data_IF_133792642946
#
_entry.id   IF_133792642946
#
_cell.length_a   1.000
_cell.length_b   1.000
_cell.length_c   1.000
_cell.angle_alpha   90.00
_cell.angle_beta   90.00
_cell.angle_gamma   90.00
#
_symmetry.space_group_name_H-M   'P 1'
#
loop_
_entity.id
_entity.type
_entity.pdbx_description
1 polymer ?
#
# COMPACT_ATOMS: atom_id res chain seq x y z
N UNK A 1 -26.32 -22.50 -49.44
CA UNK A 1 -24.78 -22.73 -48.01
C UNK A 1 -25.25 -21.56 -47.24
N UNK A 2 -25.47 -20.85 -46.24
CA UNK A 2 -25.96 -20.03 -45.39
C UNK A 2 -24.57 -20.30 -43.93
N UNK A 3 -24.01 -19.67 -43.51
CA UNK A 3 -22.66 -19.56 -42.85
C UNK A 3 -23.36 -18.50 -41.49
N UNK A 4 -23.95 -19.72 -40.56
CA UNK A 4 -24.55 -18.88 -39.27
C UNK A 4 -23.15 -18.37 -38.32
N UNK A 5 -22.95 -17.52 -38.68
CA UNK A 5 -22.09 -16.46 -37.22
C UNK A 5 -22.27 -16.78 -35.88
N UNK A 6 -21.59 -17.58 -35.10
CA UNK A 6 -21.66 -17.41 -33.89
C UNK A 6 -20.80 -15.95 -33.00
N UNK A 7 -21.77 -15.77 -32.27
CA UNK A 7 -21.61 -14.50 -32.06
C UNK A 7 -21.48 -14.96 -30.69
N UNK A 8 -19.94 -15.35 -30.19
CA UNK A 8 -19.86 -16.40 -28.73
C UNK A 8 -20.10 -14.65 -27.49
N UNK A 9 -20.92 -14.79 -26.95
CA UNK A 9 -20.97 -13.62 -25.86
C UNK A 9 -20.16 -13.65 -25.13
N UNK A 10 -19.63 -12.90 -25.19
CA UNK A 10 -18.21 -12.45 -23.68
C UNK A 10 -18.88 -11.72 -23.15
N UNK A 11 -19.51 -12.60 -21.98
CA UNK A 11 -19.99 -11.70 -21.19
C UNK A 11 -18.69 -10.91 -20.54
N UNK A 12 -19.01 -9.19 -20.60
CA UNK A 12 -18.54 -8.16 -20.23
C UNK A 12 -17.90 -8.21 -19.11
N UNK A 13 -16.90 -8.15 -18.31
CA UNK A 13 -16.07 -8.21 -17.24
C UNK A 13 -17.45 -7.46 -16.25
N UNK A 14 -18.13 -8.37 -15.13
CA UNK A 14 -19.15 -7.72 -14.17
C UNK A 14 -18.53 -6.39 -13.61
N UNK A 15 -18.80 -4.81 -13.90
CA UNK A 15 -18.08 -3.75 -13.02
C UNK A 15 -18.44 -4.58 -11.87
N UNK A 16 -17.20 -4.66 -10.51
CA UNK A 16 -17.72 -4.21 -9.21
C UNK A 16 -18.66 -2.93 -9.31
N UNK A 17 -19.55 -2.77 -9.06
CA UNK A 17 -20.13 -1.64 -8.86
C UNK A 17 -19.49 -0.68 -8.06
N UNK A 18 -18.94 0.42 -8.08
CA UNK A 18 -18.77 0.96 -7.18
C UNK A 18 -19.06 1.71 -5.60
N UNK A 19 -20.69 1.51 -5.88
CA UNK A 19 -21.33 1.65 -4.83
C UNK A 19 -20.74 0.47 -3.68
N UNK A 20 -19.96 -0.32 -3.84
CA UNK A 20 -19.79 -1.40 -2.53
C UNK A 20 -18.08 -1.04 -1.90
N UNK A 21 -17.94 -0.01 -2.26
CA UNK A 21 -16.30 -0.22 -1.65
C UNK A 21 -16.76 1.07 -0.50
N UNK A 22 -16.72 1.28 0.90
CA UNK A 22 -17.08 1.90 1.99
C UNK A 22 -15.82 2.50 2.09
N UNK A 23 -15.86 4.13 1.68
CA UNK A 23 -14.89 4.73 2.05
C UNK A 23 -14.95 5.07 3.54
N UNK A 24 -13.83 5.17 4.35
CA UNK A 24 -13.89 5.92 5.64
C UNK A 24 -14.07 7.03 5.62
N UNK A 25 -14.73 7.48 6.90
CA UNK A 25 -15.38 8.75 6.79
C UNK A 25 -14.15 9.60 7.15
N UNK A 26 -14.49 11.20 6.62
CA UNK A 26 -13.64 11.87 7.11
C UNK A 26 -13.10 12.61 8.61
N UNK A 27 -11.73 12.01 9.02
CA UNK A 27 -11.20 11.98 10.47
C UNK A 27 -10.19 13.17 10.60
N UNK A 28 -9.86 13.66 9.27
CA UNK A 28 -8.32 14.56 9.46
C UNK A 28 -7.02 13.58 9.47
N UNK A 29 -5.88 13.91 9.60
CA UNK A 29 -4.44 13.55 9.37
C UNK A 29 -4.19 12.12 10.61
N UNK A 30 -3.67 11.24 10.66
CA UNK A 30 -3.37 10.65 11.66
C UNK A 30 -2.01 10.64 12.12
N UNK A 31 -1.12 11.39 11.50
CA UNK A 31 -0.09 12.13 12.03
C UNK A 31 0.55 12.59 12.93
N UNK A 32 1.08 12.41 14.07
CA UNK A 32 1.34 13.22 15.16
C UNK A 32 2.05 14.60 15.10
N UNK A 33 2.54 14.96 14.15
CA UNK A 33 3.90 16.22 13.58
C UNK A 33 2.61 17.03 12.67
N UNK A 34 2.11 16.60 11.56
CA UNK A 34 1.20 17.40 10.51
C UNK A 34 -0.34 17.24 10.65
N UNK A 35 -1.07 17.33 11.87
CA UNK A 35 -2.57 17.31 12.12
C UNK A 35 -3.33 18.23 10.94
N UNK A 36 -2.75 19.47 10.33
CA UNK A 36 -3.07 20.46 9.56
C UNK A 36 -2.44 21.05 8.51
N UNK A 37 -2.37 20.32 7.67
CA UNK A 37 -1.60 19.65 6.48
C UNK A 37 -1.54 21.65 5.79
N UNK A 38 -0.73 22.41 5.59
CA UNK A 38 -0.68 23.48 5.44
C UNK A 38 -0.96 24.18 3.67
N UNK A 39 0.39 23.56 3.34
CA UNK A 39 1.11 23.11 1.72
C UNK A 39 1.34 22.05 1.43
N UNK A 40 1.59 22.04 -0.10
CA UNK A 40 2.17 21.05 -0.44
C UNK A 40 3.17 20.19 -0.37
N UNK A 41 4.09 20.91 0.53
CA UNK A 41 5.10 19.72 0.91
C UNK A 41 5.05 19.38 2.32
N UNK A 42 4.11 19.27 2.93
CA UNK A 42 3.01 18.62 4.34
C UNK A 42 2.57 17.56 3.69
N UNK A 43 1.71 17.88 2.31
CA UNK A 43 0.84 16.98 1.76
C UNK A 43 1.23 15.99 1.03
N UNK A 44 2.62 16.63 0.25
CA UNK A 44 3.18 15.65 0.00
C UNK A 44 3.78 14.20 0.65
N UNK A 45 4.32 14.50 1.78
CA UNK A 45 4.87 13.34 3.07
C UNK A 45 3.44 12.74 3.40
N UNK A 46 2.62 13.28 3.83
CA UNK A 46 1.44 12.53 4.04
C UNK A 46 0.48 11.35 3.38
N UNK A 47 0.70 11.98 1.96
CA UNK A 47 0.61 10.74 1.04
C UNK A 47 0.55 9.15 1.45
N UNK A 48 2.10 9.44 1.21
CA UNK A 48 2.52 7.89 1.40
C UNK A 48 1.90 7.37 3.06
N UNK A 49 2.46 8.32 3.51
CA UNK A 49 2.12 7.98 5.48
C UNK A 49 1.16 7.46 6.23
N UNK A 50 -0.37 7.99 5.46
CA UNK A 50 -1.49 7.99 5.90
C UNK A 50 -1.92 6.62 5.61
N UNK A 51 -1.14 6.43 3.91
CA UNK A 51 -1.77 4.77 3.47
C UNK A 51 -1.00 3.92 4.12
N UNK A 52 0.01 4.05 4.53
CA UNK A 52 0.72 2.84 5.91
C UNK A 52 0.23 2.59 6.70
N UNK A 53 0.25 4.14 7.36
CA UNK A 53 -0.56 4.00 9.02
C UNK A 53 -1.85 3.43 8.76
N UNK A 54 -2.81 3.78 7.69
CA UNK A 54 -4.09 3.02 7.94
C UNK A 54 -4.04 1.21 7.51
N UNK A 55 -2.95 0.85 7.14
CA UNK A 55 -2.49 -0.38 6.77
C UNK A 55 -2.26 -1.05 8.29
N UNK A 56 -1.24 0.07 8.65
CA UNK A 56 -0.50 -0.24 10.00
C UNK A 56 -1.76 -0.47 11.68
N UNK A 57 -2.31 0.06 11.09
CA UNK A 57 -4.08 0.01 12.18
C UNK A 57 -4.57 -1.42 11.91
N UNK A 58 -5.01 -1.42 10.79
CA UNK A 58 -5.26 -2.80 10.38
C UNK A 58 -4.57 -4.11 10.58
N UNK A 59 -3.20 -4.31 10.48
CA UNK A 59 -2.32 -4.75 10.85
C UNK A 59 -2.21 -5.19 12.26
N UNK A 60 -2.09 -4.12 13.33
CA UNK A 60 -2.01 -4.18 14.55
C UNK A 60 -3.43 -5.07 14.97
N UNK A 61 -4.43 -4.78 14.68
CA UNK A 61 -5.78 -4.89 14.99
C UNK A 61 -5.72 -6.67 14.59
N UNK A 62 -5.21 -7.20 13.52
CA UNK A 62 -4.74 -8.60 12.91
C UNK A 62 -4.40 -9.27 13.83
N UNK A 63 -2.75 -8.71 14.19
CA UNK A 63 -2.03 -9.21 14.59
C UNK A 63 -2.24 -9.76 16.12
N UNK A 64 -3.14 -8.62 16.49
CA UNK A 64 -3.13 -9.42 18.20
C UNK A 64 -4.78 -10.07 18.26
N UNK A 65 -5.12 -10.76 17.12
CA UNK A 65 -6.30 -11.69 17.07
C UNK A 65 -5.48 -12.49 16.55
N UNK A 66 -4.41 -12.84 15.80
CA UNK A 66 -3.31 -13.78 15.00
C UNK A 66 -3.29 -14.66 16.38
N UNK A 67 -4.13 -15.96 16.30
CA UNK A 67 -3.56 -17.28 16.77
C UNK A 67 -2.97 -18.20 15.64
N UNK A 68 -2.42 -18.17 14.81
CA UNK A 68 -1.92 -19.25 13.64
C UNK A 68 -2.25 -20.12 13.23
N UNK A 69 -3.66 -20.03 13.11
CA UNK A 69 -4.72 -20.58 12.30
C UNK A 69 -4.36 -20.30 10.94
N UNK A 70 -4.19 -21.79 9.99
CA UNK A 70 -3.80 -21.99 9.06
C UNK A 70 -4.36 -20.87 8.00
N UNK A 71 -5.91 -20.23 7.65
CA UNK A 71 -6.64 -19.55 7.04
C UNK A 71 -5.59 -18.36 7.38
N UNK A 72 -5.23 -17.98 8.91
CA UNK A 72 -4.95 -16.51 9.07
C UNK A 72 -3.47 -16.17 9.15
N UNK A 73 -2.75 -17.54 8.91
CA UNK A 73 -1.65 -17.63 8.05
C UNK A 73 -1.33 -17.48 6.62
N UNK A 74 -2.10 -17.83 5.95
CA UNK A 74 -2.50 -17.51 4.47
C UNK A 74 -2.58 -16.17 4.61
N UNK A 75 -3.89 -15.78 4.59
CA UNK A 75 -4.19 -14.23 4.29
C UNK A 75 -3.43 -13.06 5.07
N UNK A 76 -2.64 -13.28 6.15
CA UNK A 76 -1.59 -12.23 6.82
C UNK A 76 -0.36 -12.36 6.50
N UNK A 77 0.07 -13.71 5.58
CA UNK A 77 1.52 -13.47 5.20
C UNK A 77 1.60 -13.17 3.50
N UNK A 78 0.26 -13.72 3.08
CA UNK A 78 -0.19 -13.20 1.56
C UNK A 78 -0.18 -12.09 1.21
N UNK A 79 -0.95 -11.55 2.49
CA UNK A 79 -0.73 -9.63 2.58
C UNK A 79 0.61 -9.02 2.94
N UNK A 80 1.30 -9.36 3.83
CA UNK A 80 2.45 -8.94 4.24
C UNK A 80 3.73 -9.28 2.91
N UNK A 81 3.68 -10.30 2.21
CA UNK A 81 5.11 -10.24 1.38
C UNK A 81 4.61 -9.84 0.11
N UNK A 82 3.08 -9.72 -0.82
CA UNK A 82 2.53 -9.12 -1.94
C UNK A 82 2.49 -7.85 -1.85
N UNK A 83 1.75 -6.95 -0.59
CA UNK A 83 1.39 -5.57 -0.75
C UNK A 83 2.39 -4.86 0.64
N UNK A 84 2.56 -5.29 1.58
CA UNK A 84 2.83 -3.94 2.72
C UNK A 84 4.35 -3.99 2.63
N UNK A 85 4.96 -5.29 2.80
CA UNK A 85 6.90 -5.42 2.33
C UNK A 85 6.87 -4.87 1.48
N UNK A 86 6.67 -5.03 -0.11
CA UNK A 86 6.87 -4.19 -1.26
C UNK A 86 6.66 -2.91 -1.38
N UNK A 87 5.67 -1.93 -0.49
CA UNK A 87 5.48 -1.10 -0.80
C UNK A 87 6.34 -0.46 0.20
N UNK A 88 6.54 -0.73 1.46
CA UNK A 88 7.55 -0.34 2.06
C UNK A 88 8.69 -0.05 1.65
N UNK A 89 9.38 -1.13 1.38
CA UNK A 89 10.69 -1.07 0.74
C UNK A 89 10.49 -0.11 -0.62
N UNK A 90 9.41 -0.12 -1.15
CA UNK A 90 9.49 0.77 -2.42
C UNK A 90 9.49 2.51 -2.39
N UNK A 91 8.56 2.55 -0.92
CA UNK A 91 8.74 4.32 -0.73
C UNK A 91 10.28 4.53 0.32
N UNK A 92 10.62 3.76 0.91
CA UNK A 92 12.02 3.98 1.18
C UNK A 92 12.84 3.95 0.30
N UNK A 93 12.80 3.42 -0.91
CA UNK A 93 13.87 3.48 -2.08
C UNK A 93 13.69 4.21 -2.62
N UNK A 94 12.27 4.85 -2.79
CA UNK A 94 12.06 6.19 -3.91
C UNK A 94 12.89 7.36 -3.06
N UNK A 95 12.55 7.44 -1.55
CA UNK A 95 12.86 7.99 -0.47
C UNK A 95 14.74 8.66 -0.66
N UNK A 96 15.38 7.25 -0.63
CA UNK A 96 16.82 7.11 -0.92
C UNK A 96 17.48 7.68 -2.05
N UNK A 97 16.78 6.88 -3.67
CA UNK A 97 17.18 7.30 -4.12
C UNK A 97 16.95 8.48 -5.12
N UNK A 98 15.71 9.30 -4.87
CA UNK A 98 15.17 9.94 -5.62
C UNK A 98 15.23 11.17 -5.09
N UNK A 99 14.19 11.01 -4.02
CA UNK A 99 13.89 12.52 -3.14
C UNK A 99 15.07 12.78 -2.50
N UNK A 100 15.62 12.01 -1.75
CA UNK A 100 17.20 12.66 -0.72
C UNK A 100 17.92 13.25 -1.66
N UNK A 101 18.69 12.18 -2.58
CA UNK A 101 19.92 13.18 -3.19
C UNK A 101 19.46 14.39 -4.14
N UNK A 102 18.30 14.56 -4.50
CA UNK A 102 17.72 15.68 -4.98
C UNK A 102 17.41 17.13 -4.20
N UNK A 103 17.48 16.64 -3.26
CA UNK A 103 17.49 17.82 -1.74
C UNK A 103 18.93 17.96 -1.36
N UNK A 104 19.81 17.31 -1.52
CA UNK A 104 21.10 17.29 -0.92
C UNK A 104 21.55 18.20 -1.89
N UNK A 105 21.44 17.90 -3.38
CA UNK A 105 21.77 18.47 -4.73
C UNK A 105 21.35 19.99 -4.88
N UNK A 106 19.77 20.16 -4.27
CA UNK A 106 18.89 21.67 -4.28
C UNK A 106 19.73 22.43 -3.05
N UNK A 107 19.78 21.71 -1.82
CA UNK A 107 20.27 22.62 -0.85
C UNK A 107 21.97 23.22 -0.81
N UNK A 108 22.78 22.52 -1.55
CA UNK A 108 24.27 22.39 -1.28
C UNK A 108 25.53 21.32 -0.32
N UNK A 109 24.45 20.89 -0.18
CA UNK A 109 24.88 19.79 0.75
C UNK A 109 23.67 18.95 1.93
N UNK A 110 24.31 18.13 2.85
CA UNK A 110 23.53 17.34 3.80
C UNK A 110 22.61 18.42 4.23
N UNK A 111 20.95 17.98 4.92
CA UNK A 111 20.38 19.18 5.93
C UNK A 111 20.39 18.46 7.09
N UNK A 112 20.81 19.04 8.46
CA UNK A 112 20.78 18.21 9.50
C UNK A 112 19.27 17.57 9.83
N UNK A 113 19.52 16.36 9.81
CA UNK A 113 18.91 15.24 10.09
C UNK A 113 18.51 14.18 8.88
N UNK A 114 19.07 14.46 7.56
CA UNK A 114 18.88 13.67 6.53
C UNK A 114 19.68 12.64 6.26
N UNK A 115 20.25 12.57 6.60
CA UNK A 115 21.58 11.19 6.61
C UNK A 115 20.70 10.97 7.62
N UNK A 116 20.74 10.78 8.96
CA UNK A 116 20.02 10.03 9.83
C UNK A 116 18.63 9.14 9.32
N UNK A 117 18.27 9.95 8.90
CA UNK A 117 16.17 9.06 8.16
C UNK A 117 17.20 7.98 6.82
N UNK A 118 17.95 8.44 6.29
CA UNK A 118 18.68 7.08 5.35
C UNK A 118 19.62 6.17 6.16
N UNK A 119 19.83 6.66 6.93
CA UNK A 119 20.74 5.51 7.80
C UNK A 119 19.73 4.68 8.49
N UNK A 120 18.63 4.81 9.47
CA UNK A 120 17.33 4.43 9.70
C UNK A 120 16.37 3.62 8.86
N UNK A 121 16.22 3.43 7.26
CA UNK A 121 16.12 2.83 6.21
C UNK A 121 16.29 1.63 6.99
N UNK A 122 17.73 1.21 6.70
CA UNK A 122 18.33 0.42 6.30
C UNK A 122 17.87 -0.57 7.38
N UNK A 123 17.91 -0.05 8.66
CA UNK A 123 17.56 -0.76 10.05
C UNK A 123 16.27 -1.70 9.39
N UNK A 124 15.24 -0.07 9.02
CA UNK A 124 14.00 -0.43 9.28
C UNK A 124 13.42 -2.00 7.97
N UNK A 125 13.68 -1.81 7.10
CA UNK A 125 13.93 -2.83 5.86
C UNK A 125 15.11 -3.80 6.33
N UNK A 126 15.68 -4.14 7.29
CA UNK A 126 15.78 -5.67 7.91
C UNK A 126 14.98 -6.03 8.71
N UNK A 127 14.17 -5.63 9.12
CA UNK A 127 13.26 -5.52 10.32
C UNK A 127 12.13 -6.35 9.16
N UNK A 128 11.83 -4.85 8.68
CA UNK A 128 10.55 -6.08 7.47
C UNK A 128 10.89 -6.84 6.51
N UNK A 129 12.41 -7.69 6.59
CA UNK A 129 12.59 -8.26 5.22
C UNK A 129 12.85 -9.90 6.59
N UNK A 130 12.94 -9.80 7.56
CA UNK A 130 12.95 -10.63 8.73
C UNK A 130 11.53 -11.67 8.96
N UNK A 131 10.54 -10.86 8.75
CA UNK A 131 8.54 -11.00 8.65
C UNK A 131 8.42 -12.10 8.30
N UNK A 132 8.96 -12.51 6.87
CA UNK A 132 8.78 -13.79 6.06
C UNK A 132 9.72 -14.98 6.80
N UNK A 133 10.57 -14.61 7.74
CA UNK A 133 11.66 -15.88 8.05
C UNK A 133 10.66 -16.64 9.16
N UNK A 134 9.14 -16.10 9.63
CA UNK A 134 8.48 -16.30 10.90
C UNK A 134 7.30 -17.26 9.88
N UNK A 135 7.42 -17.26 8.44
CA UNK A 135 6.29 -17.75 7.77
C UNK A 135 6.13 -19.65 8.51
N UNK A 136 7.52 -20.23 7.93
CA UNK A 136 7.28 -21.83 7.82
C UNK A 136 6.93 -21.63 9.42
N UNK A 137 7.32 -21.21 10.49
CA UNK A 137 7.37 -21.71 11.94
C UNK A 137 5.33 -21.38 12.65
N UNK A 138 5.14 -20.31 11.88
CA UNK A 138 3.60 -20.13 11.72
C UNK A 138 2.91 -21.40 11.27
N UNK A 139 3.28 -21.44 9.88
CA UNK A 139 2.46 -22.70 9.26
C UNK A 139 2.57 -23.77 10.08
N UNK A 140 3.14 -24.26 10.95
CA UNK A 140 3.47 -25.37 11.71
C UNK A 140 2.66 -25.12 13.31
N UNK A 141 1.94 -23.91 13.24
CA UNK A 141 1.41 -24.26 14.77
C UNK A 141 2.45 -23.68 16.00
N UNK A 142 3.71 -23.43 15.50
CA UNK A 142 4.61 -23.50 16.81
C UNK A 142 4.16 -21.62 17.73
N UNK A 143 4.01 -22.38 18.95
CA UNK A 143 3.66 -21.32 19.58
C UNK A 143 4.18 -20.17 20.40
N UNK A 144 5.97 -20.78 20.49
CA UNK A 144 6.62 -19.54 20.61
C UNK A 144 7.03 -18.53 19.25
N UNK A 145 6.89 -19.56 18.40
CA UNK A 145 6.89 -18.45 16.80
C UNK A 145 6.15 -17.39 16.57
N UNK A 146 4.52 -17.88 16.79
CA UNK A 146 3.70 -17.05 16.80
C UNK A 146 3.66 -15.69 17.75
N UNK A 147 3.96 -16.33 18.84
CA UNK A 147 4.72 -15.11 19.70
C UNK A 147 5.66 -14.33 19.60
N UNK A 148 6.64 -14.42 19.06
CA UNK A 148 7.70 -13.58 18.20
C UNK A 148 7.56 -12.66 17.24
N UNK A 149 6.75 -13.67 16.60
CA UNK A 149 6.28 -13.19 15.03
C UNK A 149 5.60 -11.41 15.26
N UNK A 150 4.45 -11.84 16.56
CA UNK A 150 3.52 -10.69 17.28
C UNK A 150 4.39 -9.67 17.66
N UNK A 151 4.93 -9.98 18.72
CA UNK A 151 6.42 -9.09 18.91
C UNK A 151 7.23 -8.06 18.20
N UNK A 152 7.21 -9.15 17.34
CA UNK A 152 8.41 -8.40 15.99
C UNK A 152 7.62 -7.67 15.08
N UNK A 153 5.99 -7.55 14.54
CA UNK A 153 5.14 -6.92 14.06
C UNK A 153 5.23 -5.87 15.05
N UNK A 154 4.83 -6.05 16.05
CA UNK A 154 4.50 -4.80 17.12
C UNK A 154 5.53 -3.39 17.14
N UNK A 155 7.16 -3.96 17.29
CA UNK A 155 8.38 -3.79 17.29
C UNK A 155 8.20 -2.56 16.04
N UNK A 156 8.64 -3.62 14.84
CA UNK A 156 8.65 -2.84 13.68
C UNK A 156 7.60 -1.67 13.19
N UNK A 157 6.04 -1.66 13.44
CA UNK A 157 4.93 -0.88 13.10
C UNK A 157 5.74 0.58 14.29
N UNK A 158 5.78 -0.15 15.40
CA UNK A 158 5.92 1.02 16.14
C UNK A 158 7.16 2.21 15.61
N UNK A 159 8.36 1.40 15.47
CA UNK A 159 9.56 2.06 14.98
C UNK A 159 9.31 2.80 13.54
N UNK A 160 8.86 2.04 12.62
CA UNK A 160 7.72 2.82 11.52
C UNK A 160 7.07 3.99 11.41
N UNK A 161 6.25 3.88 12.76
CA UNK A 161 5.38 5.57 12.69
C UNK A 161 6.24 6.14 13.82
N UNK A 162 7.62 6.16 14.10
CA UNK A 162 8.42 6.83 14.69
C UNK A 162 9.04 7.50 13.35
N UNK A 163 9.74 6.81 12.85
CA UNK A 163 10.30 7.71 11.43
C UNK A 163 9.35 8.48 10.44
N UNK A 164 8.21 7.62 10.00
CA UNK A 164 7.42 8.70 9.57
C UNK A 164 7.37 10.23 10.17
N UNK A 165 6.90 9.99 11.63
CA UNK A 165 7.17 11.12 12.09
C UNK A 165 8.31 12.44 12.58
N UNK A 166 9.48 11.30 12.24
CA UNK A 166 10.77 12.73 11.96
C UNK A 166 11.07 12.72 10.83
N UNK A 167 10.83 12.14 9.49
CA UNK A 167 10.41 12.50 8.38
C UNK A 167 9.26 13.84 8.29
N UNK A 168 8.28 13.70 8.99
CA UNK A 168 7.05 14.72 8.68
C UNK A 168 7.58 16.25 9.54
N UNK A 169 8.82 15.93 10.46
CA UNK A 169 9.22 17.09 10.92
C UNK A 169 10.44 17.61 9.92
N UNK A 170 11.32 17.04 9.24
CA UNK A 170 12.54 16.99 8.16
C UNK A 170 12.24 17.51 6.83
N UNK A 171 11.39 16.86 6.39
CA UNK A 171 11.19 16.54 5.08
C UNK A 171 10.13 17.94 4.08
N UNK A 172 9.35 18.89 4.95
CA UNK A 172 8.42 19.57 4.58
C UNK A 172 9.58 21.00 4.52
N UNK A 173 10.36 21.53 5.41
CA UNK A 173 11.08 22.70 5.57
C UNK A 173 12.31 22.19 4.93
N UNK A 174 12.73 20.59 4.73
CA UNK A 174 13.73 20.52 3.26
C UNK A 174 13.46 20.89 1.34
N UNK A 175 12.14 20.53 1.33
CA UNK A 175 11.42 20.84 0.51
C UNK A 175 11.10 21.54 -0.21
N UNK A 176 10.47 22.79 1.27
CA UNK A 176 9.98 24.18 0.95
C UNK A 176 11.60 24.96 0.54
N UNK A 177 13.12 24.74 1.10
CA UNK A 177 13.87 25.39 0.76
C UNK A 177 14.54 24.81 -0.72
N UNK A 178 14.23 23.85 -1.15
CA UNK A 178 14.51 23.21 -2.40
C UNK A 178 14.17 23.23 -3.41
N UNK A 179 12.82 23.40 -3.28
CA UNK A 179 12.13 23.32 -4.42
C UNK A 179 10.76 24.15 -4.89
N UNK A 180 10.58 24.74 -5.93
CA UNK A 180 9.11 25.46 -5.93
C UNK A 180 7.92 24.24 -6.41
N UNK A 181 6.92 24.80 -6.41
CA UNK A 181 5.80 24.31 -7.05
C UNK A 181 5.62 23.24 -8.08
N UNK A 182 6.31 24.16 -9.26
CA UNK A 182 6.55 23.43 -10.34
C UNK A 182 8.14 22.46 -10.40
N UNK A 183 8.88 22.64 -9.52
CA UNK A 183 9.88 21.61 -9.25
C UNK A 183 9.36 20.07 -8.32
N UNK A 184 8.45 20.39 -7.83
CA UNK A 184 7.25 19.55 -6.74
C UNK A 184 6.50 18.93 -8.03
N UNK A 185 6.14 19.50 -8.77
CA UNK A 185 4.82 18.62 -9.49
C UNK A 185 5.89 17.67 -10.76
N UNK A 186 7.00 18.31 -11.39
CA UNK A 186 8.11 17.43 -12.08
C UNK A 186 8.60 16.44 -11.40
N UNK A 187 8.75 16.44 -10.04
CA UNK A 187 9.33 15.75 -9.51
C UNK A 187 8.00 14.49 -8.55
N UNK A 188 6.89 14.67 -8.90
CA UNK A 188 6.17 13.63 -8.86
C UNK A 188 5.90 12.56 -10.08
N UNK A 189 6.09 13.39 -11.07
CA UNK A 189 6.14 12.37 -12.18
C UNK A 189 7.50 11.20 -12.11
N UNK A 190 8.35 11.94 -11.61
CA UNK A 190 9.42 10.90 -11.26
C UNK A 190 9.16 10.23 -10.44
N UNK A 191 8.69 10.08 -9.04
CA UNK A 191 8.33 9.46 -8.67
C UNK A 191 7.56 8.31 -8.82
N UNK A 192 5.98 8.74 -9.79
CA UNK A 192 5.00 7.86 -10.21
C UNK A 192 6.17 7.63 -11.15
N UNK A 193 6.68 7.25 -11.68
CA UNK A 193 7.57 6.54 -12.75
C UNK A 193 8.61 5.92 -11.88
N UNK A 194 9.35 6.16 -10.71
CA UNK A 194 10.13 5.01 -9.98
C UNK A 194 9.05 3.92 -9.70
N UNK A 195 7.96 4.50 -9.32
CA UNK A 195 6.73 3.03 -8.59
C UNK A 195 6.71 2.42 -9.82
N UNK A 196 6.27 2.89 -10.87
CA UNK A 196 5.90 1.79 -11.86
C UNK A 196 4.73 1.61 -11.83
N UNK A 197 4.32 0.21 -12.76
CA UNK A 197 2.68 0.03 -12.70
C UNK A 197 2.41 -0.75 -11.86
N UNK A 198 3.68 -1.86 -11.37
CA UNK A 198 3.28 -2.65 -10.40
C UNK A 198 3.28 -1.90 -8.78
N UNK A 199 4.32 -1.29 -8.53
CA UNK A 199 3.89 -0.17 -7.03
C UNK A 199 2.89 0.59 -7.64
N UNK A 200 2.22 1.13 -8.37
CA UNK A 200 1.17 1.62 -8.38
C UNK A 200 0.14 0.96 -8.07
N UNK A 201 -0.06 -0.12 -8.76
CA UNK A 201 -1.06 -1.29 -8.50
C UNK A 201 -1.44 -1.91 -7.36
N UNK A 202 0.30 -1.99 -6.40
CA UNK A 202 -0.17 -2.19 -5.37
C UNK A 202 -0.42 -1.25 -4.08
N UNK A 203 -0.16 0.09 -4.13
CA UNK A 203 -0.01 1.20 -3.29
C UNK A 203 -1.22 2.62 -3.12
N UNK A 204 -1.27 2.50 -4.94
CA UNK A 204 -2.19 3.54 -5.36
C UNK A 204 -3.46 3.29 -4.69
N UNK A 205 -4.24 2.58 -4.46
CA UNK A 205 -5.64 1.97 -4.26
C UNK A 205 -5.46 2.59 -2.91
N UNK A 206 -4.57 2.03 -1.56
CA UNK A 206 -4.68 2.64 -0.17
C UNK A 206 -4.39 3.43 0.06
N UNK A 207 -3.46 4.63 -1.02
CA UNK A 207 -3.12 5.79 -1.21
C UNK A 207 -4.88 6.86 -1.26
N UNK A 208 -5.41 6.62 -2.06
CA UNK A 208 -6.81 7.12 -2.36
C UNK A 208 -7.76 6.70 -1.25
N UNK A 209 -7.60 5.25 -0.41
CA UNK A 209 -8.89 5.10 0.25
C UNK A 209 -8.37 5.78 1.74
N UNK A 210 -7.24 5.73 2.02
CA UNK A 210 -6.60 6.60 3.02
C UNK A 210 -6.78 8.39 2.84
N UNK A 211 -6.30 8.59 1.92
CA UNK A 211 -6.95 10.18 1.61
C UNK A 211 -8.39 10.50 2.04
N UNK A 212 -9.56 9.63 2.12
CA UNK A 212 -10.84 9.89 2.11
C UNK A 212 -11.34 10.20 3.64
N UNK A 213 -10.15 9.32 4.64
CA UNK A 213 -9.75 9.72 5.70
C UNK A 213 -9.73 10.85 6.14
N UNK A 214 -8.43 11.47 5.51
CA UNK A 214 -7.95 12.11 6.13
C UNK A 214 -7.60 13.33 5.11
N UNK A 215 -8.35 14.07 3.95
CA UNK A 215 -8.68 14.81 3.13
C UNK A 215 -9.94 15.04 2.56
N UNK A 216 -10.82 14.08 2.62
CA UNK A 216 -12.07 14.08 2.78
C UNK A 216 -12.62 13.83 1.31
N UNK A 217 -13.48 13.67 0.42
CA UNK A 217 -13.79 13.71 -1.00
C UNK A 217 -13.24 14.20 -2.08
N UNK A 218 -13.96 15.75 -1.34
CA UNK A 218 -13.11 16.88 -2.47
C UNK A 218 -11.83 16.63 -2.76
N UNK A 219 -10.86 16.38 -1.73
CA UNK A 219 -9.44 16.11 -1.67
C UNK A 219 -8.97 15.08 -2.72
N UNK A 220 -9.71 14.09 -1.98
CA UNK A 220 -9.45 12.79 -3.74
C UNK A 220 -9.65 13.01 -5.27
N UNK A 221 -10.49 13.75 -4.90
CA UNK A 221 -11.65 14.36 -6.60
C UNK A 221 -10.50 15.52 -7.13
N UNK A 222 -9.75 16.04 -6.24
CA UNK A 222 -8.44 16.98 -6.69
C UNK A 222 -7.35 16.74 -6.83
N UNK A 223 -7.25 15.42 -5.88
CA UNK A 223 -5.83 14.69 -6.32
C UNK A 223 -6.48 13.34 -7.75
N UNK A 224 -6.94 12.84 -8.05
CA UNK A 224 -7.48 11.72 -8.63
C UNK A 224 -7.18 12.72 -10.13
N UNK A 225 -7.74 13.99 -9.77
CA UNK A 225 -7.80 15.20 -11.57
C UNK A 225 -6.01 15.13 -11.70
N UNK A 226 -5.19 14.83 -10.65
CA UNK A 226 -4.11 15.43 -11.26
C UNK A 226 -2.99 13.61 -11.70
N UNK A 227 -3.76 12.76 -12.02
CA UNK A 227 -3.54 11.33 -12.39
C UNK A 227 -3.50 11.42 -14.04
N UNK A 228 -2.27 10.48 -14.56
CA UNK A 228 -3.23 10.54 -15.93
C UNK A 228 -3.99 9.48 -16.33
N UNK A 229 -5.08 9.81 -17.37
CA UNK A 229 -6.15 8.86 -17.55
C UNK A 229 -6.35 7.69 -17.82
N UNK A 230 -5.39 6.93 -18.51
CA UNK A 230 -4.60 5.74 -18.37
C UNK A 230 -5.02 5.07 -16.60
N UNK A 231 -3.86 5.66 -15.77
CA UNK A 231 -4.01 5.54 -14.45
C UNK A 231 -5.15 5.55 -13.69
N UNK A 232 -5.90 6.55 -13.85
CA UNK A 232 -7.09 6.49 -13.52
C UNK A 232 -8.24 5.31 -13.80
N UNK A 233 -8.30 5.12 -14.82
CA UNK A 233 -8.75 3.77 -15.54
C UNK A 233 -8.25 2.33 -15.17
N UNK A 234 -7.10 2.01 -14.87
CA UNK A 234 -6.39 1.22 -14.30
C UNK A 234 -7.07 1.32 -12.61
N UNK A 235 -6.56 2.29 -12.21
CA UNK A 235 -7.19 2.23 -10.69
C UNK A 235 -9.11 2.26 -10.31
N UNK A 236 -9.40 2.97 -11.06
CA UNK A 236 -10.62 2.33 -10.75
C UNK A 236 -11.44 0.81 -11.39
N UNK A 237 -10.81 0.42 -12.54
CA UNK A 237 -11.28 -0.67 -13.00
C UNK A 237 -10.95 -1.97 -11.91
N UNK A 238 -9.44 -1.81 -12.04
CA UNK A 238 -8.86 -2.96 -11.55
C UNK A 238 -8.26 -3.18 -10.18
N UNK A 239 -7.81 -1.76 -9.87
CA UNK A 239 -6.51 -1.72 -8.83
C UNK A 239 -7.42 -1.67 -7.58
N UNK A 240 -8.55 -0.66 -7.25
CA UNK A 240 -9.34 -0.65 -6.61
C UNK A 240 -10.43 -2.05 -5.99
N UNK A 241 -11.03 -2.51 -6.98
CA UNK A 241 -11.28 -4.28 -6.68
C UNK A 241 -10.08 -4.89 -6.15
N UNK A 242 -8.93 -4.79 -6.56
CA UNK A 242 -8.08 -5.81 -6.35
C UNK A 242 -7.67 -5.34 -4.66
N UNK A 243 -7.29 -4.29 -4.82
CA UNK A 243 -7.57 -3.28 -3.28
C UNK A 243 -8.16 -3.94 -2.13
N UNK A 244 -9.80 -3.91 -2.38
CA UNK A 244 -10.57 -4.32 -2.13
C UNK A 244 -11.23 -5.49 -1.55
N UNK A 245 -10.55 -6.61 -2.83
CA UNK A 245 -10.82 -8.23 -2.20
C UNK A 245 -9.60 -8.64 -1.69
N UNK A 246 -8.20 -7.78 -2.00
CA UNK A 246 -6.85 -9.09 -1.58
C UNK A 246 -6.19 -8.48 -0.44
N UNK A 247 -6.49 -7.11 -0.11
CA UNK A 247 -6.13 -6.17 0.88
C UNK A 247 -6.65 -5.79 2.01
N UNK A 248 -7.75 -5.03 1.86
CA UNK A 248 -8.92 -4.30 2.49
C UNK A 248 -9.82 -5.83 3.92
N UNK A 249 -10.07 -6.26 3.09
CA UNK A 249 -11.08 -7.60 3.04
C UNK A 249 -10.70 -8.80 3.89
N UNK A 250 -9.60 -8.88 3.53
CA UNK A 250 -8.48 -10.10 4.55
C UNK A 250 -8.28 -9.53 5.41
N UNK A 251 -7.69 -8.55 5.79
CA UNK A 251 -7.04 -7.70 6.68
C UNK A 251 -8.43 -7.55 8.06
N UNK A 252 -9.60 -7.19 7.54
CA UNK A 252 -11.00 -6.78 8.15
C UNK A 252 -10.80 -8.40 8.61
N UNK A 253 -11.29 -9.15 7.63
CA UNK A 253 -11.12 -10.61 8.34
C UNK A 253 -10.30 -11.14 9.99
N UNK A 254 -9.02 -10.90 8.92
CA UNK A 254 -8.15 -11.15 10.32
C UNK A 254 -8.57 -10.41 11.68
N UNK A 255 -9.01 -9.23 11.70
CA UNK A 255 -8.53 -8.38 12.62
C UNK A 255 -10.53 -8.27 13.42
N UNK A 256 -11.50 -8.95 12.60
CA UNK A 256 -12.56 -9.45 13.13
C UNK A 256 -12.40 -10.81 13.59
N UNK A 257 -11.27 -11.44 13.46
CA UNK A 257 -11.36 -13.04 13.43
C UNK A 257 -12.30 -13.99 12.94
N UNK A 258 -12.73 -13.98 11.78
CA UNK A 258 -14.02 -14.42 11.10
C UNK A 258 -13.37 -14.53 9.83
N UNK A 259 -13.32 -16.05 9.41
CA UNK A 259 -12.66 -16.20 8.01
C UNK A 259 -13.24 -15.39 7.21
N UNK A 260 -13.07 -15.57 5.87
CA UNK A 260 -13.90 -15.17 4.16
C UNK A 260 -14.84 -16.02 4.26
N UNK A 261 -16.06 -15.44 3.59
CA UNK A 261 -16.62 -16.48 3.35
C UNK A 261 -16.06 -17.18 2.14
N UNK A 262 -16.60 -18.61 2.03
CA UNK A 262 -15.74 -19.60 1.04
C UNK A 262 -13.95 -19.62 1.09
N UNK A 263 -13.29 -19.33 2.12
CA UNK A 263 -12.18 -19.97 2.77
C UNK A 263 -12.01 -20.97 2.85
N UNK A 264 -12.35 -22.21 2.12
CA UNK A 264 -11.71 -23.19 1.83
C UNK A 264 -10.11 -23.47 1.49
N UNK A 265 -9.23 -24.55 2.02
CA UNK A 265 -7.79 -24.33 2.24
C UNK A 265 -7.37 -24.66 0.46
N UNK A 266 -8.35 -24.18 -0.52
CA UNK A 266 -8.05 -24.54 -1.81
C UNK A 266 -7.76 -23.31 -2.93
N UNK A 267 -7.39 -21.99 -2.04
CA UNK A 267 -7.84 -20.68 -2.88
C UNK A 267 -7.04 -20.77 -3.95
N UNK A 268 -6.23 -21.94 -4.60
CA UNK A 268 -5.18 -22.31 -6.07
C UNK A 268 -6.92 -22.32 -6.71
N UNK A 269 -7.69 -23.13 -6.64
CA UNK A 269 -8.97 -23.16 -7.90
C UNK A 269 -9.60 -22.04 -7.71
N UNK A 270 -9.95 -21.01 -6.59
CA UNK A 270 -11.40 -19.96 -7.29
C UNK A 270 -10.44 -18.55 -7.65
N UNK A 271 -9.08 -18.78 -7.48
CA UNK A 271 -8.46 -17.38 -7.99
C UNK A 271 -8.08 -17.25 -9.31
N UNK A 272 -8.21 -18.74 -10.16
CA UNK A 272 -7.10 -18.99 -11.20
C UNK A 272 -8.67 -19.60 -12.20
N UNK A 273 -9.95 -19.03 -11.44
CA UNK A 273 -11.78 -19.12 -12.42
C UNK A 273 -11.24 -18.63 -13.50
N UNK A 274 -10.22 -17.72 -13.73
CA UNK A 274 -10.16 -17.17 -15.14
C UNK A 274 -8.56 -18.73 -15.77
N UNK A 275 -9.87 -19.59 -16.06
CA UNK A 275 -8.71 -20.24 -16.99
C UNK A 275 -8.25 -20.03 -18.38
N UNK A 276 -7.34 -20.15 -18.12
CA UNK A 276 -6.18 -19.65 -19.41
C UNK A 276 -6.54 -20.91 -20.42
N UNK A 277 -7.68 -21.94 -20.47
CA UNK A 277 -7.84 -22.61 -21.30
C UNK A 277 -8.81 -21.71 -23.08
N UNK A 278 -8.90 -20.36 -22.54
CA UNK A 278 -9.39 -19.91 -23.52
C UNK A 278 -8.40 -19.34 -24.98
N UNK A 279 -6.82 -19.68 -24.30
CA UNK A 279 -5.90 -19.50 -25.30
C UNK A 279 -5.23 -20.50 -25.82
N UNK A 280 -5.74 -21.39 -26.13
CA UNK A 280 -5.26 -22.62 -27.77
C UNK A 280 -5.13 -21.70 -28.61
N UNK A 281 -4.36 -20.88 -29.20
CA UNK A 281 -3.63 -20.69 -30.75
C UNK A 281 -3.87 -22.43 -31.22
N UNK A 282 -4.33 -22.14 -31.77
CA UNK A 282 -3.79 -23.71 -33.07
C UNK A 282 -3.18 -22.88 -33.86
N UNK A 283 -1.98 -23.32 -34.12
CA UNK A 283 -0.58 -23.17 -35.18
C UNK A 283 -1.04 -23.86 -36.19
#
# INVERSE_FOLDING_TARGET
MSFATHTNGRRAPRRLPHDRVVFPEFSGPTSRVVRRPKDWAEELMLLPHEALRFWDELLLAAIERYAGEAWQTTLLFDFLENYWRPTVHKHMSVEDTILHPRLVKKLGGDVEGLSFLAGAHRVLLAGVDRISDFRPACERHEPRSIHAFKDHMFGIISDLADHYAEEEKIYPGALRAAMSRRDHDRFLDDVVQAYGLDGSKRFLPCVVFAMHRWKGQKGVDDFIATLQPPIVFLLNYFWLPDFWQNQYRPLTALAANIPPPGFTNNIFEDICGFSLSCFSLSL
#
